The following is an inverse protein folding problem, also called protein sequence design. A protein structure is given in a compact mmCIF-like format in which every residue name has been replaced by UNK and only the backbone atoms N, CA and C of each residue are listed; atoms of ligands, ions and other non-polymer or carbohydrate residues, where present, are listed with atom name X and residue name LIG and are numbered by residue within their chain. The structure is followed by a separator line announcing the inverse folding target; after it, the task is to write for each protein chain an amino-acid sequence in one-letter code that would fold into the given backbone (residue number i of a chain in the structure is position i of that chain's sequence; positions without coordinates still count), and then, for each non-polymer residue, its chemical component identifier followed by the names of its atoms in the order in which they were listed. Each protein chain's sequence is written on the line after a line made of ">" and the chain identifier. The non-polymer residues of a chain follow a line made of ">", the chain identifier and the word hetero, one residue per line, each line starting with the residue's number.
data_IF_548922707080
#
_entry.id   IF_548922707080
#
_cell.length_a   1.000
_cell.length_b   1.000
_cell.length_c   1.000
_cell.angle_alpha   90.00
_cell.angle_beta   90.00
_cell.angle_gamma   90.00
#
_symmetry.space_group_name_H-M   'P 1'
#
loop_
_entity.id
_entity.type
_entity.pdbx_description
1 polymer ?
#
# COMPACT_ATOMS: atom_id res chain seq x y z
N UNK A 1 15.71 0.53 12.73
CA UNK A 1 14.67 0.29 11.12
C UNK A 1 13.45 0.64 11.29
N UNK A 2 12.71 1.19 10.64
CA UNK A 2 11.44 1.93 10.38
C UNK A 2 10.87 0.39 9.90
N UNK A 3 9.54 0.20 10.95
CA UNK A 3 8.64 -1.05 10.78
C UNK A 3 7.54 -0.38 9.55
N UNK A 4 7.33 -1.66 8.97
CA UNK A 4 6.28 -1.99 7.62
C UNK A 4 5.27 -0.76 7.81
N UNK A 5 4.50 -1.17 9.36
CA UNK A 5 3.36 -0.37 9.46
C UNK A 5 3.56 0.91 9.94
N UNK A 6 4.57 1.08 9.86
CA UNK A 6 5.03 3.27 9.62
C UNK A 6 5.04 3.52 8.45
N UNK A 7 4.84 3.24 7.33
CA UNK A 7 4.87 3.53 6.18
C UNK A 7 3.89 3.83 5.52
N UNK A 8 3.92 4.83 4.52
CA UNK A 8 2.93 5.19 3.37
C UNK A 8 2.60 3.97 2.41
N UNK A 9 2.89 2.93 2.15
CA UNK A 9 2.78 1.62 1.18
C UNK A 9 2.24 0.98 2.70
N UNK A 10 1.84 0.92 3.64
CA UNK A 10 1.06 0.16 5.10
C UNK A 10 -0.19 0.62 5.12
N UNK A 11 -0.10 2.59 4.34
CA UNK A 11 -1.64 2.84 4.78
C UNK A 11 -2.26 2.76 3.48
N UNK A 12 -1.71 2.71 2.52
CA UNK A 12 -2.28 2.15 1.31
C UNK A 12 -2.60 0.78 1.09
N UNK A 13 -2.09 0.02 1.38
CA UNK A 13 -2.65 -1.52 1.83
C UNK A 13 -4.17 -1.93 2.83
N UNK A 14 -3.66 -0.40 3.42
CA UNK A 14 -4.94 -0.70 4.47
C UNK A 14 -5.83 -0.34 3.71
N UNK A 15 -5.65 0.52 3.17
CA UNK A 15 -6.89 1.37 1.85
C UNK A 15 -7.24 0.45 1.13
N UNK A 16 -6.64 -0.32 0.73
CA UNK A 16 -7.19 -1.51 -0.82
C UNK A 16 -8.03 -2.15 0.15
N UNK A 17 -7.72 -2.87 1.34
CA UNK A 17 -8.38 -3.64 2.00
C UNK A 17 -10.42 -3.23 2.44
N UNK A 18 -10.20 -1.86 2.62
CA UNK A 18 -11.74 -1.24 3.04
C UNK A 18 -12.28 -1.51 1.37
N UNK A 19 -11.72 -1.63 0.44
CA UNK A 19 -12.59 -1.67 -0.86
C UNK A 19 -13.72 -0.74 -1.22
N UNK A 20 -14.94 -1.00 -1.32
CA UNK A 20 -15.67 0.39 -1.71
C UNK A 20 -16.03 1.16 -1.39
N UNK A 21 -15.51 1.62 0.37
CA UNK A 21 -15.32 2.62 1.57
C UNK A 21 -14.75 3.48 0.73
N UNK A 22 -13.17 2.80 0.28
CA UNK A 22 -13.01 4.07 -0.13
C UNK A 22 -13.07 4.51 -2.16
N UNK A 23 -13.52 5.63 -2.15
CA UNK A 23 -13.13 6.30 -3.42
C UNK A 23 -12.22 5.99 -4.13
N UNK A 24 -12.06 5.71 -5.43
CA UNK A 24 -11.19 5.21 -5.98
C UNK A 24 -9.69 6.41 -6.74
N UNK A 25 -10.39 7.84 -6.50
CA UNK A 25 -9.14 9.03 -6.06
C UNK A 25 -8.77 9.10 -5.59
N UNK A 26 -9.25 8.79 -4.10
CA UNK A 26 -8.64 8.82 -2.86
C UNK A 26 -7.49 7.85 -2.91
N UNK A 27 -7.50 6.87 -3.13
CA UNK A 27 -7.10 5.44 -3.39
C UNK A 27 -5.70 5.88 -4.27
N UNK A 28 -5.85 6.24 -5.92
CA UNK A 28 -4.73 6.98 -6.76
C UNK A 28 -3.67 7.86 -5.74
N UNK A 29 -4.67 8.75 -4.95
CA UNK A 29 -3.46 10.02 -4.32
C UNK A 29 -2.80 8.94 -3.08
N UNK A 30 -3.42 8.24 -2.41
CA UNK A 30 -2.70 7.69 -1.81
C UNK A 30 -0.97 6.62 -1.84
N UNK A 31 -1.92 5.83 -3.48
CA UNK A 31 -0.67 5.77 -4.27
C UNK A 31 0.38 6.40 -4.43
N UNK A 32 0.45 7.58 -5.28
CA UNK A 32 0.98 8.71 -5.38
C UNK A 32 2.21 9.20 -4.34
N UNK A 33 1.02 9.12 -3.14
CA UNK A 33 1.96 9.64 -1.95
C UNK A 33 3.07 8.69 -1.48
N UNK A 34 2.34 7.40 -1.65
CA UNK A 34 3.68 5.87 -0.90
C UNK A 34 4.68 6.19 -2.09
N UNK A 35 4.70 6.35 -2.95
CA UNK A 35 5.76 6.51 -4.18
C UNK A 35 6.26 8.01 -4.30
N UNK A 36 5.86 9.34 -3.66
CA UNK A 36 6.45 10.58 -3.28
C UNK A 36 7.24 10.20 -1.84
N UNK A 37 7.43 9.20 -1.30
CA UNK A 37 7.56 8.49 -0.23
C UNK A 37 8.94 7.45 0.09
N UNK A 38 9.22 7.31 -1.31
CA UNK A 38 10.57 6.77 -1.50
C UNK A 38 10.27 4.90 -1.62
N UNK A 39 8.99 5.05 -1.93
CA UNK A 39 8.04 3.31 -2.47
C UNK A 39 8.26 3.57 -3.84
N UNK A 40 8.66 2.33 -4.65
CA UNK A 40 8.14 2.03 -5.73
C UNK A 40 6.75 1.87 -6.57
N UNK A 41 6.86 1.96 -7.79
CA UNK A 41 5.55 1.18 -8.91
C UNK A 41 5.59 -0.16 -8.50
N UNK A 42 6.42 -0.47 -8.49
CA UNK A 42 6.42 -2.20 -8.42
C UNK A 42 6.39 -2.79 -7.08
N UNK A 43 6.36 -1.80 -5.97
CA UNK A 43 6.20 -2.27 -4.80
C UNK A 43 4.67 -2.05 -4.54
N UNK A 44 4.18 -0.96 -5.32
CA UNK A 44 2.90 -0.41 -5.44
C UNK A 44 2.30 -1.55 -5.79
N UNK A 45 2.14 -2.58 -7.20
CA UNK A 45 1.61 -3.48 -7.82
C UNK A 45 1.37 -5.11 -6.90
N UNK A 46 2.59 -4.86 -6.31
CA UNK A 46 2.91 -6.18 -5.61
C UNK A 46 1.62 -6.09 -4.06
N UNK A 47 1.23 -4.52 -3.71
CA UNK A 47 0.76 -4.69 -2.75
C UNK A 47 -1.00 -4.63 -3.72
N UNK A 48 -1.39 -4.00 -4.58
CA UNK A 48 -2.47 -4.27 -5.15
C UNK A 48 -3.10 -5.62 -5.34
N UNK A 49 -1.93 -6.52 -5.60
CA UNK A 49 -2.67 -8.20 -6.01
C UNK A 49 -2.88 -9.16 -4.44
N UNK A 50 -2.01 -8.60 -3.53
CA UNK A 50 -2.77 -9.03 -2.04
C UNK A 50 -2.27 -8.32 -1.20
N UNK A 51 -3.34 -7.37 -1.01
CA UNK A 51 -2.89 -6.11 0.13
C UNK A 51 -2.92 -6.88 1.71
N UNK A 52 -3.19 -8.06 2.00
CA UNK A 52 -3.88 -8.44 3.37
C UNK A 52 -2.29 -9.44 3.12
N UNK A 53 -1.69 -9.79 2.51
CA UNK A 53 -0.37 -10.50 2.84
C UNK A 53 0.24 -9.57 3.40
N UNK A 54 0.82 -8.20 2.66
CA UNK A 54 1.17 -7.30 3.22
C UNK A 54 1.19 -6.90 4.10
N UNK A 55 -0.59 -6.05 4.61
CA UNK A 55 -0.90 -5.85 6.17
C UNK A 55 -0.28 -6.89 7.11
N UNK A 56 -0.53 -8.16 6.84
CA UNK A 56 -0.01 -9.56 8.02
C UNK A 56 1.75 -9.60 8.02
N UNK A 57 2.49 -9.32 7.37
CA UNK A 57 3.79 -9.53 7.02
C UNK A 57 4.75 -8.71 7.42
N UNK A 58 4.08 -7.86 6.28
CA UNK A 58 5.02 -6.58 5.72
C UNK A 58 6.19 -6.88 4.32
N UNK A 59 6.12 -8.31 4.10
CA UNK A 59 6.68 -8.86 3.02
C UNK A 59 5.86 -8.49 1.45
N UNK A 60 7.08 -7.57 0.58
CA UNK A 60 6.57 -7.65 -0.72
C UNK A 60 7.46 -8.89 -1.26
N UNK A 61 6.67 -9.80 -1.81
CA UNK A 61 7.06 -11.04 -1.99
C UNK A 61 6.79 -11.24 -3.66
N UNK A 62 7.62 -11.23 -4.61
CA UNK A 62 7.71 -11.18 -6.19
C UNK A 62 6.42 -12.27 -6.39
#
# INVERSE_FOLDING_TARGET
>A
MKRHWETHLYTYAVALSQGAAILPVNLAGMRAKAISKGHTEGQCQVVESDPMRFIRTGELAA
#
